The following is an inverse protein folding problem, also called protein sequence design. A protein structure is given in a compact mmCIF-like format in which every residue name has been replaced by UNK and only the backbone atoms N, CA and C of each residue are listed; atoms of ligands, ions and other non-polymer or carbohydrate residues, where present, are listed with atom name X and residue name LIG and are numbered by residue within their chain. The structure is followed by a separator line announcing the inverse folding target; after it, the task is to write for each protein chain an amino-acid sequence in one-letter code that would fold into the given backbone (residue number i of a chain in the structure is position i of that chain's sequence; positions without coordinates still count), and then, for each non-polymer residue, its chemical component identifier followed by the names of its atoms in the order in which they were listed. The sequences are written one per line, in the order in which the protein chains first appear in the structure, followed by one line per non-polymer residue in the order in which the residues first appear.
data_IF_004744556250
#
_entry.id   IF_004744556250
#
_cell.length_a   1.000
_cell.length_b   1.000
_cell.length_c   1.000
_cell.angle_alpha   90.00
_cell.angle_beta   90.00
_cell.angle_gamma   90.00
#
_symmetry.space_group_name_H-M   'P 1'
#
loop_
_entity.id
_entity.type
_entity.pdbx_description
1 polymer ?
#
# COMPACT_ATOMS: atom_id res chain seq x y z
N UNK A 1 23.23 29.64 -17.54
CA UNK A 1 23.37 30.45 -16.65
C UNK A 1 22.56 29.82 -15.22
N UNK A 2 23.75 28.98 -13.91
CA UNK A 2 24.28 27.80 -13.04
C UNK A 2 22.94 28.50 -11.90
N UNK A 3 22.22 27.35 -11.38
CA UNK A 3 21.90 27.61 -10.30
C UNK A 3 22.23 25.74 -9.66
N UNK A 4 23.88 26.44 -8.69
CA UNK A 4 24.26 25.00 -8.15
C UNK A 4 23.57 24.49 -7.19
N UNK A 5 22.60 23.30 -6.94
CA UNK A 5 22.27 22.80 -5.74
C UNK A 5 23.81 22.70 -4.76
N UNK A 6 23.22 23.26 -3.68
CA UNK A 6 24.42 23.19 -2.80
C UNK A 6 24.52 21.73 -1.87
N UNK A 7 25.18 20.71 -2.04
CA UNK A 7 25.17 19.70 -1.32
C UNK A 7 25.36 19.94 -0.17
N UNK A 8 24.16 20.05 1.05
CA UNK A 8 24.79 19.36 2.60
C UNK A 8 24.55 18.16 2.75
N UNK A 9 26.01 17.63 2.96
CA UNK A 9 25.86 16.61 3.29
C UNK A 9 25.67 15.88 5.02
N UNK A 10 25.46 15.35 5.14
CA UNK A 10 25.17 14.72 6.56
C UNK A 10 25.38 13.25 6.40
N UNK A 11 27.09 13.45 6.55
CA UNK A 11 27.75 11.65 6.88
C UNK A 11 27.92 10.81 7.61
N UNK A 12 26.52 10.17 8.00
CA UNK A 12 26.48 8.84 8.44
C UNK A 12 27.00 7.96 8.05
N UNK A 13 27.71 6.91 8.83
CA UNK A 13 29.32 6.32 8.36
C UNK A 13 28.81 4.98 7.61
N UNK A 14 29.44 4.50 6.96
CA UNK A 14 29.34 2.58 6.30
C UNK A 14 28.07 2.27 6.21
N UNK A 15 26.99 2.63 5.36
CA UNK A 15 26.15 2.13 4.43
C UNK A 15 25.07 2.97 3.08
N UNK A 16 25.88 3.09 2.08
CA UNK A 16 25.20 3.82 1.08
C UNK A 16 24.34 3.00 0.35
N UNK A 17 22.64 2.96 1.09
CA UNK A 17 21.80 3.01 0.55
C UNK A 17 21.05 4.16 -0.62
N UNK A 18 21.97 3.95 -1.74
CA UNK A 18 21.44 4.74 -2.93
C UNK A 18 19.85 5.19 -2.88
N UNK A 19 19.02 5.71 -2.51
CA UNK A 19 18.01 6.06 -2.54
C UNK A 19 17.56 6.26 -4.03
N UNK A 20 17.19 5.08 -4.89
CA UNK A 20 16.46 5.20 -6.43
C UNK A 20 15.31 5.55 -6.33
N UNK A 21 14.83 6.35 -5.74
CA UNK A 21 13.28 7.00 -5.97
C UNK A 21 13.87 8.25 -6.30
N UNK A 22 14.55 8.41 -7.40
CA UNK A 22 14.94 9.41 -8.42
C UNK A 22 13.97 8.98 -9.70
N UNK A 23 12.96 9.59 -9.78
CA UNK A 23 12.48 10.26 -11.25
C UNK A 23 11.08 10.86 -10.54
N UNK A 24 10.61 11.22 -10.96
CA UNK A 24 8.97 12.25 -10.50
C UNK A 24 7.76 11.40 -11.07
N UNK A 25 7.66 10.62 -11.31
CA UNK A 25 6.72 9.11 -11.92
C UNK A 25 5.90 8.60 -10.97
N UNK A 26 5.79 8.97 -9.49
CA UNK A 26 4.90 7.87 -8.66
C UNK A 26 3.07 8.45 -8.72
N UNK A 27 2.70 8.62 -9.97
CA UNK A 27 1.52 9.09 -9.73
C UNK A 27 0.26 7.99 -10.64
N UNK A 28 -0.47 7.61 -10.03
CA UNK A 28 -1.26 6.29 -10.97
C UNK A 28 -2.34 7.28 -12.09
N UNK A 29 -2.05 7.68 -13.00
CA UNK A 29 -2.72 8.77 -13.51
C UNK A 29 -3.90 7.88 -14.87
N UNK A 30 -3.33 6.87 -15.35
CA UNK A 30 -3.83 5.82 -16.52
C UNK A 30 -4.03 4.42 -16.02
N UNK A 31 -4.67 3.87 -16.28
CA UNK A 31 -4.54 2.46 -16.29
C UNK A 31 -3.29 1.69 -17.18
N UNK A 32 -2.85 2.17 -18.03
CA UNK A 32 -1.79 1.49 -17.91
C UNK A 32 -0.65 1.57 -16.72
N UNK A 33 -0.37 2.91 -15.91
CA UNK A 33 0.34 3.41 -14.83
C UNK A 33 0.00 2.36 -14.08
N UNK A 34 -1.62 1.73 -13.58
CA UNK A 34 -2.36 0.40 -12.29
C UNK A 34 -1.29 -0.60 -12.84
N UNK A 35 -0.81 -0.53 -14.07
CA UNK A 35 -0.96 -2.41 -14.59
C UNK A 35 0.57 -2.24 -14.65
N UNK A 36 1.60 -1.13 -14.97
CA UNK A 36 2.81 -1.58 -14.34
C UNK A 36 3.45 -1.47 -13.01
N UNK A 37 2.83 -0.71 -12.16
CA UNK A 37 2.85 -0.90 -10.81
C UNK A 37 1.87 -2.08 -9.99
N UNK A 38 1.04 -2.73 -10.90
CA UNK A 38 0.66 -4.02 -9.96
C UNK A 38 1.68 -4.92 -10.69
N UNK A 39 2.52 -5.01 -12.06
CA UNK A 39 3.68 -5.87 -12.09
C UNK A 39 5.13 -5.77 -11.83
N UNK A 40 5.01 -4.53 -11.13
CA UNK A 40 6.27 -4.01 -10.35
C UNK A 40 5.76 -4.90 -8.92
N UNK A 41 4.97 -4.06 -8.25
CA UNK A 41 4.79 -5.01 -6.73
C UNK A 41 4.78 -6.53 -7.29
N UNK A 42 4.39 -6.89 -7.96
CA UNK A 42 4.37 -8.51 -8.79
C UNK A 42 5.88 -8.96 -8.39
N UNK A 43 6.68 -8.61 -9.41
CA UNK A 43 7.88 -9.01 -9.45
C UNK A 43 8.75 -8.50 -8.85
N UNK A 44 8.65 -7.81 -7.26
CA UNK A 44 9.37 -7.37 -6.64
C UNK A 44 10.10 -5.98 -6.77
N UNK A 45 10.22 -5.48 -7.52
CA UNK A 45 11.53 -4.73 -8.36
C UNK A 45 10.91 -3.14 -8.84
N UNK A 46 11.25 -2.39 -8.30
CA UNK A 46 12.35 -2.10 -7.68
C UNK A 46 11.84 -1.82 -6.34
N UNK A 47 11.02 -2.78 -5.21
CA UNK A 47 10.81 -2.83 -3.94
C UNK A 47 12.56 -2.86 -3.16
N UNK A 48 12.91 -1.95 -2.07
CA UNK A 48 13.83 -1.96 -1.62
C UNK A 48 13.94 -3.48 -0.93
N UNK A 49 15.04 -4.30 -0.37
CA UNK A 49 15.27 -5.90 0.43
C UNK A 49 14.60 -5.64 1.49
N UNK A 50 14.75 -4.36 2.58
CA UNK A 50 14.46 -4.25 3.73
C UNK A 50 12.75 -3.86 3.85
N UNK A 51 12.28 -3.60 2.71
CA UNK A 51 10.78 -3.61 2.63
C UNK A 51 10.21 -4.65 2.83
N UNK A 52 10.80 -5.47 1.69
CA UNK A 52 10.23 -7.22 1.26
C UNK A 52 10.75 -7.73 3.02
N UNK A 53 11.40 -8.00 3.39
CA UNK A 53 11.51 -8.36 4.82
C UNK A 53 10.51 -7.72 5.79
N UNK A 54 10.68 -6.52 5.87
CA UNK A 54 9.23 -6.22 6.63
C UNK A 54 8.24 -6.83 6.36
N UNK A 55 8.06 -6.92 5.16
CA UNK A 55 6.65 -7.11 4.63
C UNK A 55 5.87 -8.88 5.31
N UNK A 56 7.15 -9.21 5.16
CA UNK A 56 6.81 -10.82 5.80
C UNK A 56 6.83 -11.14 6.98
N UNK A 57 5.44 -12.07 6.74
CA UNK A 57 4.85 -12.24 8.04
C UNK A 57 3.79 -10.37 8.60
N UNK A 58 3.91 -9.34 8.32
CA UNK A 58 2.66 -8.45 8.62
C UNK A 58 1.41 -8.72 7.93
N UNK A 59 0.54 -7.63 8.67
CA UNK A 59 -0.49 -7.52 8.66
C UNK A 59 -0.69 -6.62 7.93
N UNK A 60 -1.81 -6.15 6.81
CA UNK A 60 -2.33 -4.77 6.14
C UNK A 60 -3.59 -4.54 6.84
N UNK A 61 -3.66 -3.22 7.01
CA UNK A 61 -4.90 -2.52 7.32
C UNK A 61 -4.89 -1.29 6.28
N UNK A 62 -6.76 -1.82 5.57
CA UNK A 62 -7.46 -1.15 4.75
C UNK A 62 -8.16 -0.09 5.49
N UNK A 63 -7.67 1.36 4.85
CA UNK A 63 -8.51 2.41 5.33
C UNK A 63 -9.03 3.24 4.72
N UNK A 64 -11.03 2.97 4.44
CA UNK A 64 -11.30 4.18 3.41
C UNK A 64 -11.47 3.51 1.59
N UNK A 65 -11.02 2.26 1.86
CA UNK A 65 -10.97 1.13 0.44
C UNK A 65 -12.09 0.81 0.19
N UNK A 66 -12.84 1.26 -1.11
CA UNK A 66 -14.08 0.54 -1.64
C UNK A 66 -13.19 -0.27 -2.60
N UNK A 67 -13.93 -1.95 -2.64
CA UNK A 67 -13.41 -2.67 -3.43
C UNK A 67 -14.54 -3.25 -4.71
N UNK A 68 -15.60 -1.94 -4.97
CA UNK A 68 -16.13 -1.66 -5.91
C UNK A 68 -15.46 -2.26 -7.37
N UNK A 69 -14.38 -1.62 -8.06
CA UNK A 69 -13.94 -1.85 -9.08
C UNK A 69 -13.05 -2.99 -9.36
N UNK A 70 -12.58 -3.68 -10.19
CA UNK A 70 -11.87 -5.07 -10.40
C UNK A 70 -10.57 -4.53 -10.37
N UNK A 71 -10.03 -3.21 -10.67
CA UNK A 71 -8.55 -2.95 -10.68
C UNK A 71 -8.49 -2.82 -8.93
N UNK A 72 -8.80 -2.18 -8.04
CA UNK A 72 -8.91 -2.11 -6.81
C UNK A 72 -8.56 -3.53 -5.98
N UNK A 73 -9.41 -4.02 -6.54
CA UNK A 73 -9.52 -5.42 -5.79
C UNK A 73 -7.69 -6.32 -6.43
N UNK A 74 -7.11 -6.26 -7.79
CA UNK A 74 -6.47 -6.22 -8.21
C UNK A 74 -5.08 -5.79 -7.49
N UNK A 75 -5.16 -4.83 -7.27
CA UNK A 75 -4.00 -3.62 -6.40
C UNK A 75 -3.97 -4.50 -4.91
N UNK A 76 -5.26 -4.81 -4.31
CA UNK A 76 -5.33 -5.30 -2.91
C UNK A 76 -4.22 -6.82 -2.99
N UNK A 77 -5.06 -7.26 -4.06
CA UNK A 77 -4.67 -8.84 -3.92
C UNK A 77 -2.41 -8.44 -4.12
N UNK A 78 -2.39 -7.32 -4.87
CA UNK A 78 -0.81 -7.32 -4.84
C UNK A 78 -0.18 -7.21 -3.49
N UNK A 79 -0.87 -5.85 -2.68
CA UNK A 79 -0.46 -5.72 -1.32
C UNK A 79 0.00 -7.15 -0.58
N UNK A 80 -1.36 -7.74 -0.57
CA UNK A 80 -1.35 -9.05 0.52
C UNK A 80 -0.75 -9.98 0.07
N UNK A 81 -0.15 -10.32 -1.45
CA UNK A 81 0.51 -10.93 -1.74
C UNK A 81 1.90 -11.18 -1.26
N UNK A 82 2.09 -12.51 -0.48
CA UNK A 82 3.45 -12.72 0.15
C UNK A 82 3.66 -11.69 1.80
N UNK A 83 2.13 -11.40 2.20
CA UNK A 83 2.50 -11.25 3.74
C UNK A 83 1.87 -11.64 4.53
N UNK A 84 1.43 -11.96 5.89
CA UNK A 84 0.48 -12.71 6.59
C UNK A 84 -0.53 -12.84 6.05
N UNK A 85 -1.51 -14.18 6.93
CA UNK A 85 -2.62 -14.91 6.05
C UNK A 85 -3.38 -13.92 6.38
N UNK A 86 -3.73 -12.88 7.83
CA UNK A 86 -4.51 -12.30 8.11
C UNK A 86 -4.53 -10.79 8.16
N UNK A 87 -5.59 -10.04 7.34
CA UNK A 87 -5.76 -8.45 6.96
C UNK A 87 -6.68 -7.98 7.33
N UNK A 88 -7.23 -6.61 7.91
CA UNK A 88 -8.24 -5.95 8.42
C UNK A 88 -8.69 -4.98 7.36
N UNK A 89 -10.04 -4.87 7.46
CA UNK A 89 -10.27 -3.69 6.21
C UNK A 89 -11.59 -2.54 7.20
N UNK A 90 -11.33 -1.54 7.41
CA UNK A 90 -12.16 -0.77 8.29
C UNK A 90 -13.70 -0.11 6.68
N UNK A 91 -14.36 -0.71 7.16
CA UNK A 91 -15.93 -0.67 6.02
C UNK A 91 -16.96 -0.29 6.88
N UNK A 92 -17.94 0.79 6.67
CA UNK A 92 -18.84 0.72 6.60
C UNK A 92 -19.89 0.08 6.61
N UNK A 93 -20.71 -0.62 7.62
CA UNK A 93 -21.82 -1.65 7.47
C UNK A 93 -22.79 -1.30 6.52
N UNK A 94 -23.48 -0.57 6.14
CA UNK A 94 -24.25 -0.11 5.57
C UNK A 94 -23.76 -0.07 4.14
N UNK A 95 -22.77 0.32 3.54
CA UNK A 95 -22.14 0.62 2.56
C UNK A 95 -21.56 -0.54 1.91
N UNK A 96 -21.61 -1.63 1.97
CA UNK A 96 -21.07 -3.19 1.37
C UNK A 96 -21.87 -3.77 0.58
N UNK A 97 -21.30 -4.00 -0.81
CA UNK A 97 -21.67 -4.97 -1.52
C UNK A 97 -21.67 -6.09 -1.18
N UNK A 98 -22.81 -7.28 -1.34
CA UNK A 98 -22.79 -8.74 -1.44
C UNK A 98 -21.07 -8.81 -2.03
N UNK A 99 -20.77 -8.46 -3.66
CA UNK A 99 -19.49 -8.81 -4.11
C UNK A 99 -18.18 -8.23 -3.23
N UNK A 100 -18.52 -7.18 -2.67
CA UNK A 100 -17.50 -6.94 -1.54
C UNK A 100 -16.89 -7.50 -0.31
N UNK A 101 -18.42 -8.22 0.42
CA UNK A 101 -18.04 -8.85 1.54
C UNK A 101 -17.51 -10.17 0.95
N UNK A 102 -17.69 -10.52 -0.29
CA UNK A 102 -17.44 -12.21 -0.49
C UNK A 102 -15.68 -11.75 -1.30
N UNK A 103 -15.65 -10.88 -1.89
CA UNK A 103 -14.13 -10.51 -2.08
C UNK A 103 -13.53 -10.56 -0.29
N UNK A 104 -13.79 -9.48 0.28
CA UNK A 104 -13.07 -10.08 1.71
C UNK A 104 -12.90 -11.60 2.29
N UNK A 105 -14.06 -11.62 2.44
CA UNK A 105 -13.74 -13.71 2.53
C UNK A 105 -13.08 -14.09 1.79
N UNK A 106 -13.19 -13.93 0.85
CA UNK A 106 -12.03 -14.62 -0.28
C UNK A 106 -10.39 -14.36 0.05
N UNK A 107 -10.05 -12.97 0.39
CA UNK A 107 -8.71 -12.42 0.43
C UNK A 107 -8.15 -12.26 1.99
N UNK A 108 -8.73 -13.40 2.66
CA UNK A 108 -8.64 -13.41 4.83
C UNK A 108 -8.47 -11.96 4.76
N UNK A 109 -9.18 -10.86 4.46
CA UNK A 109 -10.14 -9.31 5.36
C UNK A 109 -10.83 -9.90 6.30
N UNK A 110 -10.17 -9.39 7.38
CA UNK A 110 -11.79 -9.07 8.62
C UNK A 110 -12.03 -7.81 8.43
N UNK A 111 -13.52 -7.76 7.86
CA UNK A 111 -14.07 -6.68 8.38
C UNK A 111 -14.36 -5.78 9.33
N UNK A 112 -13.59 -5.01 9.75
CA UNK A 112 -14.25 -3.82 11.02
C UNK A 112 -15.00 -2.87 10.70
N UNK A 113 -16.60 -3.07 11.03
CA UNK A 113 -17.22 -2.35 10.74
C UNK A 113 -17.98 -1.07 11.75
N UNK A 114 -16.40 -0.21 11.36
CA UNK A 114 -16.33 0.87 12.11
C UNK A 114 -16.65 2.14 11.33
N UNK A 115 -17.28 3.00 11.55
CA UNK A 115 -17.28 4.00 10.77
C UNK A 115 -15.96 4.87 10.25
N UNK A 116 -15.84 5.28 9.34
CA UNK A 116 -14.12 5.82 9.20
C UNK A 116 -14.38 7.25 9.86
N UNK A 117 -14.92 7.93 10.45
CA UNK A 117 -14.64 8.97 11.44
C UNK A 117 -14.30 8.94 12.67
N UNK A 118 -14.74 7.48 13.13
CA UNK A 118 -14.66 6.86 14.49
C UNK A 118 -13.14 6.04 14.54
N UNK A 119 -13.04 5.40 13.56
CA UNK A 119 -11.91 5.13 13.04
C UNK A 119 -10.40 5.70 13.33
N UNK A 120 -10.27 6.41 12.51
CA UNK A 120 -9.48 7.88 12.11
C UNK A 120 -9.10 8.58 14.15
N UNK A 121 -10.22 8.70 14.77
CA UNK A 121 -10.32 9.03 16.04
C UNK A 121 -9.32 8.34 17.11
N UNK A 122 -9.67 7.09 16.54
CA UNK A 122 -9.08 5.73 17.54
C UNK A 122 -7.52 5.41 16.87
N UNK A 123 -7.11 6.13 15.87
CA UNK A 123 -5.81 6.34 14.92
C UNK A 123 -4.59 6.71 15.58
N UNK A 124 -5.66 8.19 15.52
CA UNK A 124 -5.01 8.98 15.88
C UNK A 124 -4.07 9.36 17.41
N UNK A 125 -5.33 9.03 18.11
CA UNK A 125 -5.13 8.94 19.63
C UNK A 125 -4.09 8.02 20.58
N UNK A 126 -3.27 7.37 19.75
CA UNK A 126 -2.41 6.11 20.24
C UNK A 126 -1.00 6.18 19.25
#
# INVERSE_FOLDING_TARGET
MAKRPTCLGRQLGDGVVQSAWQRGAGQLISDSDYVEALTEIDIQTPIPDIIKERRIGQTFLFIGCRFNDQLLRSYARQIIKRSADTHYAIVDPDALSRNELRFLVEQGLTPLAIGLPAAVEILVTH
#
